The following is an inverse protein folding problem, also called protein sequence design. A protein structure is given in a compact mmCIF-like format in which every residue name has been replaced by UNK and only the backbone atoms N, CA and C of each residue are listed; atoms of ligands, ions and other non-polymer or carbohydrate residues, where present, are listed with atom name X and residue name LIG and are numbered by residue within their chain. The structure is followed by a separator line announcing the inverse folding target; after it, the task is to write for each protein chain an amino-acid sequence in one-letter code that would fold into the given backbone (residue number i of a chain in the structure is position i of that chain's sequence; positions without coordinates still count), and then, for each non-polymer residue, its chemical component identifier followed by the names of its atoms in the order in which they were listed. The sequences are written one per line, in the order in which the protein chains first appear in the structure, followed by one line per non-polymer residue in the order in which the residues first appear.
data_IF_955415589282
#
_entry.id   IF_955415589282
#
_cell.length_a   1.000
_cell.length_b   1.000
_cell.length_c   1.000
_cell.angle_alpha   90.00
_cell.angle_beta   90.00
_cell.angle_gamma   90.00
#
_symmetry.space_group_name_H-M   'P 1'
#
loop_
_entity.id
_entity.type
_entity.pdbx_description
1 polymer ?
#
# COMPACT_ATOMS: atom_id res chain seq x y z
N UNK A 1 -18.94 -3.89 1.40
CA UNK A 1 -17.90 -3.92 1.57
C UNK A 1 -17.19 -2.26 1.91
N UNK A 2 -16.49 -1.72 2.84
CA UNK A 2 -15.78 -0.98 2.97
C UNK A 2 -13.84 -0.65 2.94
N UNK A 3 -13.44 -0.68 1.86
CA UNK A 3 -11.97 -0.69 1.96
C UNK A 3 -10.79 0.55 2.28
N UNK A 4 -9.92 1.14 2.46
CA UNK A 4 -9.05 1.78 2.82
C UNK A 4 -7.86 0.89 1.95
N UNK A 5 -7.48 2.21 1.48
CA UNK A 5 -6.46 1.98 0.47
C UNK A 5 -5.79 3.33 0.67
N UNK A 6 -3.98 3.07 0.61
CA UNK A 6 -3.13 4.20 0.69
C UNK A 6 -1.96 3.66 0.35
N UNK A 7 -0.62 4.08 0.43
CA UNK A 7 0.94 3.79 -0.29
C UNK A 7 1.17 4.97 0.00
N UNK A 8 2.99 4.83 0.40
CA UNK A 8 4.05 5.88 0.21
C UNK A 8 4.20 6.02 1.51
N UNK A 9 3.97 5.58 2.85
CA UNK A 9 3.85 6.18 3.99
C UNK A 9 5.53 6.46 4.10
N UNK A 10 6.61 6.39 3.26
CA UNK A 10 7.89 7.07 3.89
C UNK A 10 8.40 6.79 5.32
N UNK A 11 7.98 5.67 5.75
CA UNK A 11 8.39 5.86 7.58
C UNK A 11 7.65 7.17 8.25
N UNK A 12 6.88 8.02 7.57
CA UNK A 12 6.13 8.97 8.27
C UNK A 12 5.28 8.60 9.35
N UNK A 13 5.48 8.61 10.72
CA UNK A 13 5.16 7.94 11.93
C UNK A 13 3.72 8.28 12.05
N UNK A 14 3.39 9.28 12.02
CA UNK A 14 2.28 9.80 12.29
C UNK A 14 1.07 9.34 11.16
N UNK A 15 1.19 8.89 9.96
CA UNK A 15 0.74 7.91 9.20
C UNK A 15 0.06 6.78 9.92
N UNK A 16 1.24 6.20 9.85
CA UNK A 16 1.17 4.62 10.76
C UNK A 16 -0.19 5.02 11.84
N UNK A 17 0.26 5.87 12.87
CA UNK A 17 -0.65 5.90 14.08
C UNK A 17 -1.97 6.88 13.63
N UNK A 18 -1.95 6.82 12.42
CA UNK A 18 -3.45 7.16 11.99
C UNK A 18 -4.26 6.50 12.05
N UNK A 19 -3.55 5.42 11.11
CA UNK A 19 -4.25 3.76 10.58
C UNK A 19 -4.66 3.28 11.72
N UNK A 20 -3.73 3.34 13.20
CA UNK A 20 -4.39 2.89 14.54
C UNK A 20 -5.93 3.10 14.63
N UNK A 21 -5.83 5.15 14.58
CA UNK A 21 -7.17 5.56 14.61
C UNK A 21 -8.31 5.32 14.04
N UNK A 22 -8.05 4.76 12.70
CA UNK A 22 -9.18 4.98 11.60
C UNK A 22 -9.62 2.88 11.11
N UNK A 23 -8.61 2.32 11.27
CA UNK A 23 -8.58 1.03 10.51
C UNK A 23 -9.70 0.13 10.67
N UNK A 24 -10.57 -0.05 12.18
CA UNK A 24 -11.75 -0.30 12.84
C UNK A 24 -12.61 -0.18 12.05
N UNK A 25 -12.79 0.85 11.10
CA UNK A 25 -14.11 1.40 10.57
C UNK A 25 -14.00 0.77 8.95
N UNK A 26 -13.07 0.03 8.35
CA UNK A 26 -12.81 -0.44 7.50
C UNK A 26 -12.89 -2.16 7.35
N UNK A 27 -13.42 -3.20 6.53
CA UNK A 27 -13.61 -4.19 5.96
C UNK A 27 -12.01 -4.62 6.21
N UNK A 28 -11.29 -4.11 4.91
CA UNK A 28 -9.75 -4.14 4.86
C UNK A 28 -8.97 -3.01 4.38
N UNK A 29 -7.58 -3.17 5.35
CA UNK A 29 -6.66 -1.99 4.69
C UNK A 29 -5.56 -2.64 3.84
N UNK A 30 -5.73 -1.53 2.84
CA UNK A 30 -3.90 -2.27 1.54
C UNK A 30 -3.70 -1.06 1.62
N UNK A 31 -1.99 -1.12 2.04
CA UNK A 31 -1.18 -0.11 1.51
C UNK A 31 0.21 -0.95 0.82
N UNK A 32 0.15 0.18 -0.47
CA UNK A 32 1.19 -0.05 -1.41
C UNK A 32 2.40 0.53 -1.49
N UNK A 33 3.47 0.01 -0.53
CA UNK A 33 4.45 -0.33 -1.01
C UNK A 33 5.26 0.86 -0.10
N UNK A 34 6.26 1.43 -0.14
CA UNK A 34 7.21 2.60 0.48
C UNK A 34 7.05 2.27 2.20
N UNK A 35 6.62 1.46 3.26
CA UNK A 35 6.41 1.64 4.01
C UNK A 35 8.21 1.99 4.86
N UNK A 36 8.97 1.70 4.54
CA UNK A 36 10.46 2.56 5.03
C UNK A 36 10.74 3.81 4.29
N UNK A 37 11.76 4.22 4.66
CA UNK A 37 12.29 5.07 3.84
C UNK A 37 13.78 4.74 3.69
N UNK A 38 14.19 4.90 2.36
CA UNK A 38 15.47 4.29 2.07
C UNK A 38 16.75 5.44 2.34
N UNK A 39 16.05 6.85 2.72
CA UNK A 39 16.73 7.62 2.59
C UNK A 39 16.84 8.56 4.03
N UNK A 40 16.41 7.56 4.81
CA UNK A 40 15.77 7.94 6.50
C UNK A 40 17.65 7.55 7.15
N UNK A 41 17.88 9.05 7.85
CA UNK A 41 18.98 8.95 8.58
C UNK A 41 19.46 7.87 9.57
N UNK A 42 18.40 7.44 10.44
CA UNK A 42 18.56 6.52 11.23
C UNK A 42 19.10 5.04 10.58
N UNK A 43 18.66 5.09 9.39
CA UNK A 43 18.93 3.46 8.78
C UNK A 43 18.18 2.82 8.79
N UNK A 44 18.15 1.39 8.30
CA UNK A 44 16.61 0.92 8.04
C UNK A 44 16.35 0.14 9.38
N UNK A 45 17.52 0.06 10.25
CA UNK A 45 17.27 -1.21 11.68
C UNK A 45 15.76 -0.70 12.69
N UNK A 46 16.19 0.80 12.84
CA UNK A 46 14.90 1.68 14.18
C UNK A 46 13.63 1.78 13.12
N UNK A 47 13.57 1.30 12.05
CA UNK A 47 12.41 1.59 10.94
C UNK A 47 11.54 0.46 10.79
N UNK A 48 12.46 -0.72 10.77
CA UNK A 48 12.58 -2.36 10.85
C UNK A 48 11.29 -2.86 12.29
N UNK A 49 12.50 -2.41 13.22
CA UNK A 49 11.62 -1.91 14.67
C UNK A 49 10.61 -1.94 14.93
N UNK A 50 10.28 -0.45 14.60
CA UNK A 50 9.33 0.40 14.58
C UNK A 50 7.87 0.18 13.92
N UNK A 51 8.22 -1.00 12.58
CA UNK A 51 7.00 -1.13 11.47
C UNK A 51 6.63 -2.52 12.46
N UNK A 52 7.46 -2.96 12.91
CA UNK A 52 6.81 -4.93 13.70
C UNK A 52 5.85 -3.94 15.05
N UNK A 53 6.70 -3.49 15.65
CA UNK A 53 5.73 -2.86 16.65
C UNK A 53 4.33 -2.21 16.72
N UNK A 54 4.32 -1.45 14.84
CA UNK A 54 2.97 -0.83 14.89
C UNK A 54 1.86 -1.96 14.53
N UNK A 55 2.40 -3.16 14.00
CA UNK A 55 2.03 -4.11 13.35
C UNK A 55 1.25 -5.24 14.42
N UNK A 56 2.08 -5.20 15.28
CA UNK A 56 1.68 -5.97 16.66
C UNK A 56 0.57 -4.96 17.30
N UNK A 57 0.10 -3.97 17.18
CA UNK A 57 -0.42 -3.04 17.63
C UNK A 57 -1.82 -2.81 16.77
N UNK A 58 -1.85 -2.98 15.91
CA UNK A 58 -2.69 -2.80 14.88
C UNK A 58 -3.38 -4.32 14.66
N UNK A 59 -2.54 -5.56 15.06
CA UNK A 59 -3.18 -6.40 14.91
C UNK A 59 -4.21 -6.95 16.42
N UNK A 60 -3.96 -6.17 17.22
CA UNK A 60 -5.10 -6.04 18.18
C UNK A 60 -6.72 -5.71 17.71
N UNK A 61 -6.80 -4.77 16.78
CA UNK A 61 -7.79 -4.71 16.53
C UNK A 61 -8.57 -5.57 15.41
N UNK A 62 -8.20 -6.61 14.91
CA UNK A 62 -8.39 -7.68 14.43
C UNK A 62 -9.07 -7.03 13.52
N UNK A 63 -8.26 -6.09 12.06
CA UNK A 63 -8.89 -5.87 11.05
C UNK A 63 -7.83 -6.15 9.85
N UNK A 64 -8.40 -6.86 8.59
CA UNK A 64 -7.31 -7.57 7.81
C UNK A 64 -6.91 -6.22 7.30
N UNK A 65 -5.29 -6.95 6.89
CA UNK A 65 -4.62 -5.97 6.01
C UNK A 65 -3.44 -6.69 4.57
N UNK A 66 -3.49 -5.79 3.76
CA UNK A 66 -2.77 -6.05 2.59
C UNK A 66 -1.62 -5.22 2.64
N UNK A 67 -0.25 -5.64 2.36
CA UNK A 67 0.43 -4.95 2.05
C UNK A 67 1.41 -5.42 0.75
N UNK A 68 2.22 -4.40 0.07
CA UNK A 68 3.12 -5.37 -1.08
C UNK A 68 3.85 -4.19 -0.49
N UNK A 69 5.33 -4.19 -1.34
CA UNK A 69 6.76 -3.64 -1.27
C UNK A 69 6.56 -2.84 -2.18
N UNK A 70 7.77 -1.92 -1.66
CA UNK A 70 7.68 -0.41 -2.50
C UNK A 70 9.27 -0.23 -3.10
N UNK A 71 9.78 0.86 -3.49
CA UNK A 71 11.20 0.66 -4.06
C UNK A 71 12.02 1.54 -2.88
N UNK A 72 11.66 2.07 -1.62
CA UNK A 72 12.28 2.30 0.11
C UNK A 72 12.30 1.51 0.51
N UNK A 73 11.57 0.46 0.57
CA UNK A 73 11.38 -1.22 1.06
C UNK A 73 12.60 -2.10 0.50
N UNK A 74 13.43 -1.50 -0.29
CA UNK A 74 14.15 -2.37 -1.02
C UNK A 74 15.27 -2.16 -0.26
N UNK A 75 16.29 -2.91 0.74
CA UNK A 75 17.11 -2.96 1.33
C UNK A 75 19.02 -2.25 0.91
N UNK A 76 18.64 -2.09 -0.21
CA UNK A 76 20.14 -2.27 -1.21
C UNK A 76 20.96 -1.47 -0.50
N UNK A 77 21.12 -0.20 -1.35
CA UNK A 77 22.80 0.39 -0.73
C UNK A 77 22.41 1.26 0.65
N UNK A 78 20.88 0.75 1.02
CA UNK A 78 20.99 1.53 2.38
C UNK A 78 21.87 1.28 3.57
N UNK A 79 21.95 2.13 4.45
CA UNK A 79 22.38 1.63 5.42
C UNK A 79 21.61 1.28 6.70
N UNK A 80 21.95 -0.18 6.56
CA UNK A 80 21.49 -1.29 7.45
C UNK A 80 21.55 -0.94 9.14
N UNK A 81 22.38 -0.52 9.49
CA UNK A 81 23.07 0.31 10.80
C UNK A 81 23.63 1.68 10.62
N UNK A 82 23.38 2.48 11.17
CA UNK A 82 24.36 3.69 11.13
C UNK A 82 25.09 3.89 12.37
N UNK A 83 25.99 4.32 12.16
CA UNK A 83 27.48 4.17 13.66
C UNK A 83 26.39 5.87 14.37
N UNK A 84 26.79 5.17 16.10
CA UNK A 84 26.28 6.71 16.47
C UNK A 84 24.54 6.47 16.75
N UNK A 85 23.79 5.31 15.77
CA UNK A 85 22.35 5.45 15.70
C UNK A 85 22.58 4.29 17.09
N UNK A 86 21.98 4.67 17.87
CA UNK A 86 21.71 3.78 19.28
C UNK A 86 19.94 2.42 19.15
N UNK A 87 20.35 1.21 19.24
CA UNK A 87 18.87 0.04 18.89
C UNK A 87 18.87 -0.37 20.36
N UNK A 88 17.75 -0.12 20.85
CA UNK A 88 17.52 -0.81 22.32
C UNK A 88 17.74 -2.35 22.47
N UNK A 89 18.65 -2.49 23.44
CA UNK A 89 18.60 -3.71 23.76
C UNK A 89 17.32 -5.12 23.43
N UNK A 90 16.28 -4.27 24.17
CA UNK A 90 15.19 -4.88 24.13
C UNK A 90 14.61 -5.14 22.93
N UNK A 91 15.16 -4.76 22.10
CA UNK A 91 14.25 -4.73 20.88
C UNK A 91 15.57 -5.77 19.55
N UNK A 92 16.41 -6.00 20.28
CA UNK A 92 17.01 -6.91 19.49
C UNK A 92 16.50 -8.01 18.81
N UNK A 93 15.46 -8.85 19.81
CA UNK A 93 14.58 -10.07 19.61
C UNK A 93 13.80 -9.88 17.92
N UNK A 94 13.58 -8.86 17.91
CA UNK A 94 12.50 -8.54 16.54
C UNK A 94 13.27 -8.99 15.93
N UNK A 95 14.96 -8.37 15.68
CA UNK A 95 15.86 -7.93 14.09
C UNK A 95 15.90 -9.95 13.64
N UNK A 96 15.40 -11.03 14.78
CA UNK A 96 15.95 -12.09 14.87
C UNK A 96 14.60 -12.52 14.46
N UNK A 97 13.33 -11.88 14.14
CA UNK A 97 12.07 -12.38 13.67
C UNK A 97 12.34 -12.21 12.22
N UNK A 98 13.19 -10.59 11.50
CA UNK A 98 13.09 -10.45 9.96
C UNK A 98 14.01 -11.36 9.32
N UNK A 99 14.82 -12.15 10.41
CA UNK A 99 16.43 -12.66 9.80
C UNK A 99 15.50 -14.34 9.40
N UNK A 100 14.29 -14.58 10.02
CA UNK A 100 14.04 -16.24 9.65
C UNK A 100 13.25 -16.41 8.26
N UNK A 101 13.03 -14.82 7.74
CA UNK A 101 12.37 -14.78 6.36
C UNK A 101 13.12 -14.29 5.48
N UNK A 102 12.69 -14.98 3.86
CA UNK A 102 13.28 -14.15 2.59
C UNK A 102 13.11 -12.75 2.37
N UNK A 103 11.68 -12.49 2.13
CA UNK A 103 11.26 -11.40 2.41
C UNK A 103 10.75 -10.45 4.01
N UNK A 104 11.21 -9.75 3.74
CA UNK A 104 11.34 -8.55 5.21
C UNK A 104 9.43 -8.97 5.53
N UNK A 105 8.44 -8.55 4.60
CA UNK A 105 7.07 -8.01 5.12
C UNK A 105 6.49 -9.58 5.12
N UNK A 106 7.19 -10.45 5.14
CA UNK A 106 6.53 -12.06 5.52
C UNK A 106 6.87 -11.71 6.92
N UNK A 107 7.73 -11.37 7.66
CA UNK A 107 7.73 -11.23 9.76
C UNK A 107 6.62 -10.65 10.11
N UNK A 108 5.66 -9.45 9.11
CA UNK A 108 4.73 -9.03 9.13
C UNK A 108 3.33 -9.81 9.55
N UNK A 109 3.69 -10.97 9.18
CA UNK A 109 2.49 -11.99 8.95
C UNK A 109 2.08 -12.62 10.61
N UNK A 110 1.72 -11.96 11.37
CA UNK A 110 1.37 -12.48 12.68
C UNK A 110 0.13 -12.68 12.92
N UNK A 111 -0.96 -13.03 12.13
CA UNK A 111 -2.37 -13.58 11.99
C UNK A 111 -2.52 -14.08 10.60
N UNK A 112 -3.49 -14.88 10.34
CA UNK A 112 -4.28 -15.03 9.50
C UNK A 112 -4.83 -13.75 8.63
N UNK A 113 -5.45 -12.52 9.05
CA UNK A 113 -5.63 -11.72 8.58
C UNK A 113 -4.51 -10.67 8.13
N UNK A 114 -3.69 -11.16 7.86
CA UNK A 114 -2.64 -10.11 7.29
C UNK A 114 -2.15 -10.99 5.83
N UNK A 115 -2.23 -10.51 4.61
CA UNK A 115 -1.66 -10.65 3.38
C UNK A 115 -0.15 -9.60 3.10
N UNK A 116 0.77 -10.00 2.32
CA UNK A 116 1.97 -9.77 2.32
C UNK A 116 2.51 -10.05 0.95
N UNK A 117 3.86 -9.38 0.35
CA UNK A 117 4.29 -10.05 -0.64
C UNK A 117 4.40 -11.33 -1.38
N UNK A 118 3.45 -11.80 -2.45
CA UNK A 118 3.42 -13.58 -2.72
C UNK A 118 1.97 -14.25 -2.24
N UNK A 119 1.01 -13.43 -1.46
CA UNK A 119 0.03 -13.48 -0.87
C UNK A 119 -1.37 -13.39 -2.39
N UNK A 120 -1.68 -14.15 -2.54
CA UNK A 120 -3.05 -14.53 -3.36
C UNK A 120 -3.75 -15.29 -2.01
N UNK A 121 -4.85 -14.32 -1.12
CA UNK A 121 -5.72 -14.70 0.00
C UNK A 121 -7.00 -13.82 -0.03
N UNK A 122 -7.77 -15.06 0.16
CA UNK A 122 -9.33 -14.74 0.31
C UNK A 122 -9.60 -13.59 1.57
N UNK A 123 -9.84 -12.69 1.99
CA UNK A 123 -10.49 -12.16 3.17
C UNK A 123 -11.70 -11.76 3.06
N UNK A 124 -12.31 -12.11 4.40
CA UNK A 124 -13.77 -12.31 4.58
C UNK A 124 -13.94 -10.91 5.54
N UNK A 125 -15.32 -10.19 5.06
CA UNK A 125 -15.23 -8.48 5.85
C UNK A 125 -16.55 -9.22 7.07
N UNK A 126 -16.97 -8.54 7.90
CA UNK A 126 -17.59 -8.30 8.95
C UNK A 126 -19.29 -8.76 8.41
N UNK A 127 -19.27 -8.26 7.19
CA UNK A 127 -20.51 -8.25 6.59
C UNK A 127 -20.81 -9.57 5.76
N UNK A 128 -19.28 -10.84 5.69
CA UNK A 128 -19.89 -12.03 4.67
C UNK A 128 -19.48 -11.81 3.44
N UNK A 129 -19.41 -10.72 3.31
CA UNK A 129 -18.76 -10.18 1.64
C UNK A 129 -17.43 -11.13 1.74
N UNK A 130 -16.78 -11.25 0.64
CA UNK A 130 -15.65 -11.62 0.63
C UNK A 130 -14.92 -11.01 -0.83
N UNK A 131 -13.32 -11.29 -0.93
CA UNK A 131 -12.68 -10.67 -1.63
C UNK A 131 -11.17 -11.35 -1.93
N UNK A 132 -10.62 -11.30 -2.79
CA UNK A 132 -9.06 -12.02 -3.02
C UNK A 132 -8.18 -10.89 -3.02
N UNK A 133 -7.34 -10.48 -2.36
CA UNK A 133 -6.28 -9.63 -2.03
C UNK A 133 -4.96 -10.69 -2.87
N UNK A 134 -4.11 -9.70 -3.75
CA UNK A 134 -3.20 -10.02 -3.92
C UNK A 134 -1.93 -9.36 -4.45
N UNK A 135 -1.11 -9.79 -3.84
CA UNK A 135 0.04 -8.70 -3.37
C UNK A 135 1.41 -9.28 -3.92
N UNK A 136 1.78 -7.98 -5.04
CA UNK A 136 2.62 -8.30 -6.17
C UNK A 136 4.09 -7.38 -5.08
N UNK A 137 5.36 -8.31 -4.99
CA UNK A 137 6.25 -7.31 -4.18
C UNK A 137 6.91 -6.54 -5.78
N UNK A 138 7.45 -5.67 -5.07
CA UNK A 138 8.37 -4.63 -5.71
C UNK A 138 9.64 -5.85 -6.30
N UNK A 139 10.37 -5.07 -7.73
CA UNK A 139 11.25 -5.79 -7.98
C UNK A 139 11.92 -4.58 -8.83
N UNK A 140 13.15 -4.15 -8.87
CA UNK A 140 13.75 -3.90 -9.17
C UNK A 140 14.38 -3.29 -10.72
N UNK A 141 14.52 -4.85 -11.09
CA UNK A 141 14.65 -5.31 -12.46
C UNK A 141 13.06 -4.75 -13.35
N UNK A 142 11.87 -4.73 -12.51
CA UNK A 142 10.95 -4.06 -13.29
C UNK A 142 9.74 -5.33 -13.34
N UNK A 143 10.36 -6.97 -12.81
CA UNK A 143 9.74 -8.02 -12.87
C UNK A 143 8.55 -7.71 -12.29
N UNK A 144 7.38 -8.44 -12.73
CA UNK A 144 6.32 -8.55 -12.09
C UNK A 144 5.80 -10.07 -11.92
N UNK A 145 5.64 -10.33 -11.08
CA UNK A 145 5.56 -12.14 -10.72
C UNK A 145 3.92 -12.04 -11.18
N UNK A 146 3.46 -12.87 -11.74
CA UNK A 146 2.11 -13.38 -12.14
C UNK A 146 1.66 -14.12 -10.88
N UNK A 147 0.59 -14.22 -9.86
CA UNK A 147 -0.15 -15.03 -8.80
C UNK A 147 -1.56 -15.17 -9.45
N UNK A 148 -2.16 -16.06 -8.96
CA UNK A 148 -3.32 -16.33 -9.79
C UNK A 148 -4.69 -16.29 -8.49
N UNK A 149 -5.46 -15.57 -8.80
CA UNK A 149 -6.23 -15.16 -8.05
C UNK A 149 -7.19 -16.30 -7.39
N UNK A 150 -7.38 -16.37 -6.03
CA UNK A 150 -7.92 -17.56 -6.00
C UNK A 150 -9.87 -17.43 -6.04
N UNK A 151 -10.47 -15.96 -6.30
CA UNK A 151 -11.86 -15.99 -6.69
C UNK A 151 -11.99 -14.11 -6.94
N UNK A 152 -12.95 -13.84 -7.74
CA UNK A 152 -13.55 -12.88 -7.94
C UNK A 152 -14.63 -12.53 -6.70
N UNK A 153 -14.56 -11.11 -6.30
CA UNK A 153 -14.02 -9.73 -7.20
C UNK A 153 -12.45 -9.81 -6.43
N UNK A 154 -11.28 -9.53 -7.14
CA UNK A 154 -10.14 -9.41 -6.21
C UNK A 154 -8.98 -8.24 -6.51
N UNK A 155 -8.43 -8.02 -5.49
CA UNK A 155 -7.70 -6.70 -5.88
C UNK A 155 -6.30 -6.79 -6.14
N UNK A 156 -5.32 -6.47 -6.44
CA UNK A 156 -4.29 -6.72 -6.41
C UNK A 156 -3.46 -5.52 -6.11
N UNK A 157 -2.40 -5.58 -5.07
CA UNK A 157 -1.77 -4.77 -4.66
C UNK A 157 0.00 -4.44 -5.36
N UNK A 158 0.11 -3.93 -5.76
CA UNK A 158 1.64 -3.63 -6.49
C UNK A 158 2.06 -2.04 -6.53
N UNK A 159 3.06 -2.33 -6.09
CA UNK A 159 3.46 -0.83 -5.75
C UNK A 159 3.62 0.47 -7.03
N UNK A 160 4.08 0.08 -8.31
CA UNK A 160 4.06 0.72 -9.27
C UNK A 160 2.95 0.92 -9.84
N UNK A 161 2.69 1.90 -10.92
CA UNK A 161 0.79 2.02 -11.78
C UNK A 161 1.24 0.99 -12.76
N UNK A 162 0.50 0.89 -13.32
CA UNK A 162 0.38 0.26 -14.89
C UNK A 162 1.15 1.42 -15.95
N UNK A 163 1.93 0.95 -16.09
CA UNK A 163 2.30 1.87 -17.48
C UNK A 163 1.46 2.65 -18.49
N UNK A 164 1.67 3.56 -19.30
CA UNK A 164 1.13 4.13 -20.30
C UNK A 164 -0.30 4.40 -19.80
N UNK A 165 -0.72 5.11 -18.57
CA UNK A 165 -1.63 5.37 -17.75
C UNK A 165 -1.68 7.07 -16.89
N UNK A 166 -2.79 7.59 -17.10
CA UNK A 166 -3.11 8.86 -16.24
C UNK A 166 -2.28 9.12 -15.13
N UNK A 167 -2.90 7.33 -14.35
CA UNK A 167 -2.07 7.35 -13.14
C UNK A 167 -0.91 7.44 -13.53
N UNK A 168 -0.47 6.94 -14.23
CA UNK A 168 1.47 6.64 -14.20
C UNK A 168 2.25 8.03 -14.02
N UNK A 169 1.31 8.79 -14.70
CA UNK A 169 2.09 10.20 -15.17
C UNK A 169 2.62 11.13 -13.68
N UNK A 170 3.64 11.65 -13.71
CA UNK A 170 4.51 11.79 -14.54
C UNK A 170 5.15 11.10 -14.29
N UNK A 171 5.80 9.79 -14.08
CA UNK A 171 6.37 8.87 -14.34
C UNK A 171 5.73 7.54 -15.04
N UNK A 172 6.86 6.29 -15.74
CA UNK A 172 6.13 5.77 -16.93
C UNK A 172 5.63 4.86 -16.33
N UNK A 173 5.87 4.41 -14.95
CA UNK A 173 4.70 3.20 -14.25
C UNK A 173 5.81 1.84 -14.81
N UNK A 174 5.01 0.57 -14.68
CA UNK A 174 5.27 -0.48 -14.79
C UNK A 174 4.70 -1.01 -15.93
N UNK A 175 5.49 -1.50 -17.23
CA UNK A 175 5.36 -2.09 -18.33
C UNK A 175 4.65 -3.87 -18.17
N UNK A 176 5.32 -4.08 -17.39
CA UNK A 176 5.30 -5.82 -17.06
C UNK A 176 3.75 -5.76 -15.56
N UNK A 177 3.30 -4.57 -15.19
CA UNK A 177 2.21 -4.55 -14.26
C UNK A 177 0.92 -4.25 -15.47
N UNK A 178 1.01 -3.70 -16.73
CA UNK A 178 0.37 -3.27 -17.17
C UNK A 178 0.03 -4.72 -18.11
N UNK A 179 0.79 -5.21 -18.50
CA UNK A 179 0.42 -6.34 -19.04
C UNK A 179 -0.32 -7.87 -17.80
N UNK A 180 -0.03 -7.35 -16.82
CA UNK A 180 -0.64 -8.29 -15.38
C UNK A 180 -1.93 -7.95 -15.64
N UNK A 181 -2.69 -6.55 -15.38
CA UNK A 181 -3.97 -6.28 -15.36
C UNK A 181 -3.96 -6.15 -16.85
N UNK A 182 -3.48 -6.40 -18.12
CA UNK A 182 -4.83 -6.80 -19.30
C UNK A 182 -4.95 -7.99 -19.28
N UNK A 183 -4.30 -9.13 -19.10
CA UNK A 183 -4.40 -10.36 -19.15
C UNK A 183 -5.20 -11.34 -17.90
N UNK A 184 -4.88 -10.52 -16.45
CA UNK A 184 -5.66 -10.76 -15.65
C UNK A 184 -7.32 -10.47 -15.97
N UNK A 185 -7.31 -9.19 -15.84
CA UNK A 185 -8.72 -8.48 -15.72
C UNK A 185 -8.62 -8.09 -14.07
N UNK A 186 -8.10 -7.80 -13.13
CA UNK A 186 -8.83 -7.43 -11.82
C UNK A 186 -9.78 -6.81 -11.70
N UNK A 187 -10.67 -7.13 -10.77
CA UNK A 187 -11.58 -5.52 -10.51
C UNK A 187 -11.27 -4.40 -9.88
N UNK A 188 -9.98 -4.43 -9.38
CA UNK A 188 -9.74 -3.40 -8.88
C UNK A 188 -7.82 -3.26 -8.85
N UNK A 189 -7.31 -2.51 -8.96
CA UNK A 189 -5.64 -2.68 -8.47
C UNK A 189 -5.49 -1.12 -7.61
N UNK A 190 -4.60 -1.41 -6.64
CA UNK A 190 -4.10 -0.48 -5.65
C UNK A 190 -2.44 0.17 -5.98
N UNK A 191 -2.18 1.15 -6.40
CA UNK A 191 -0.86 1.62 -6.24
C UNK A 191 -0.23 3.02 -5.79
N UNK A 192 0.82 3.05 -5.18
CA UNK A 192 1.88 4.16 -5.00
C UNK A 192 2.65 4.38 -5.91
N UNK A 193 3.92 4.96 -5.63
CA UNK A 193 5.12 5.16 -6.62
C UNK A 193 5.07 6.87 -6.96
N UNK A 194 4.04 7.38 -7.92
CA UNK A 194 3.78 8.23 -8.30
C UNK A 194 2.79 9.43 -7.34
N UNK A 195 3.84 10.47 -7.16
CA UNK A 195 3.23 11.23 -5.70
C UNK A 195 2.62 12.28 -6.33
N UNK A 196 1.94 12.90 -5.55
CA UNK A 196 1.29 14.30 -5.87
C UNK A 196 1.96 15.60 -6.21
N UNK A 197 1.87 16.01 -7.80
CA UNK A 197 2.20 17.31 -8.06
C UNK A 197 1.45 18.81 -8.01
N UNK A 198 2.00 19.65 -7.23
CA UNK A 198 1.18 20.97 -7.15
C UNK A 198 0.99 21.31 -9.13
N UNK A 199 -0.10 21.32 -9.50
CA UNK A 199 -0.86 22.30 -10.24
C UNK A 199 -0.93 20.99 -11.81
N UNK A 200 -0.92 20.38 -11.75
CA UNK A 200 -1.29 18.74 -12.85
C UNK A 200 -2.21 18.44 -11.96
N UNK A 201 -3.10 17.63 -13.28
CA UNK A 201 -4.31 16.95 -13.07
C UNK A 201 -4.68 15.67 -11.82
N UNK A 202 -3.53 14.94 -11.51
CA UNK A 202 -2.67 14.33 -10.37
C UNK A 202 -4.57 13.32 -10.21
N UNK A 203 -4.62 12.83 -11.60
CA UNK A 203 -5.91 11.14 -11.61
C UNK A 203 -5.39 10.82 -10.96
N UNK A 204 -6.53 10.35 -9.50
CA UNK A 204 -6.26 9.15 -8.65
C UNK A 204 -6.81 7.89 -9.34
N UNK A 205 -7.42 7.63 -9.86
CA UNK A 205 -8.24 6.38 -10.86
C UNK A 205 -8.30 6.54 -12.35
N UNK A 206 -7.51 5.28 -13.18
CA UNK A 206 -7.93 5.00 -14.43
C UNK A 206 -8.49 3.78 -14.81
N UNK A 207 -9.55 3.72 -15.37
CA UNK A 207 -10.04 2.55 -16.19
C UNK A 207 -9.06 2.07 -17.34
N UNK A 208 -8.83 0.20 -17.24
CA UNK A 208 -8.37 -0.49 -17.98
C UNK A 208 -9.11 -1.94 -18.39
N UNK A 209 -9.44 -1.67 -19.63
CA UNK A 209 -10.67 -3.13 -19.65
C UNK A 209 -11.54 -2.81 -18.74
N UNK A 210 -12.17 -3.82 -17.89
CA UNK A 210 -12.60 -4.09 -16.91
C UNK A 210 -12.27 -3.62 -15.58
N UNK A 211 -11.44 -3.67 -15.74
CA UNK A 211 -10.91 -3.49 -13.91
C UNK A 211 -10.64 -1.97 -14.09
N UNK A 212 -10.89 -1.02 -12.73
CA UNK A 212 -10.56 0.20 -11.86
C UNK A 212 -9.11 -0.18 -11.37
N UNK A 213 -7.88 0.52 -12.59
CA UNK A 213 -7.06 1.25 -11.26
C UNK A 213 -6.38 2.12 -10.69
N UNK A 214 -6.40 2.22 -9.30
CA UNK A 214 -6.33 3.38 -8.20
C UNK A 214 -5.17 3.58 -8.04
N UNK A 215 -4.43 4.92 -7.39
CA UNK A 215 -3.14 5.27 -7.19
C UNK A 215 -3.48 6.71 -5.86
N UNK A 216 -2.74 6.50 -4.60
CA UNK A 216 -3.31 7.42 -3.66
C UNK A 216 -2.79 8.92 -4.12
N UNK A 217 -1.50 8.99 -4.96
CA UNK A 217 -0.58 9.94 -4.70
C UNK A 217 -0.12 10.83 -4.22
N UNK A 218 0.56 9.96 -2.91
CA UNK A 218 0.82 10.87 -1.20
C UNK A 218 1.63 11.86 -2.20
N UNK A 219 1.73 13.11 -0.36
CA UNK A 219 2.50 14.53 -1.02
C UNK A 219 3.64 13.98 -0.80
N UNK A 220 4.38 14.46 -1.80
CA UNK A 220 5.80 14.11 -1.92
C UNK A 220 6.65 14.32 -0.42
N UNK A 221 8.08 12.91 -0.16
CA UNK A 221 8.54 13.53 1.05
C UNK A 221 9.08 14.62 1.08
N UNK A 222 8.61 15.70 2.34
CA UNK A 222 8.86 17.20 2.62
C UNK A 222 9.54 16.98 4.11
N UNK A 223 9.75 18.05 4.78
CA UNK A 223 10.12 18.40 6.21
C UNK A 223 8.81 18.74 6.47
N UNK A 224 7.64 18.80 6.08
CA UNK A 224 6.48 19.10 6.90
C UNK A 224 5.69 18.00 5.47
N UNK A 225 4.82 17.33 6.34
CA UNK A 225 4.18 16.45 5.64
C UNK A 225 2.65 16.99 6.23
N UNK A 226 1.28 16.35 5.77
CA UNK A 226 0.23 16.21 5.65
C UNK A 226 -0.29 15.95 7.55
N UNK A 227 -1.67 15.82 8.09
CA UNK A 227 -1.59 15.33 9.36
C UNK A 227 -1.82 13.75 8.74
N UNK A 228 -2.14 13.43 7.79
CA UNK A 228 -3.35 12.12 7.52
C UNK A 228 -2.28 11.87 5.90
N UNK A 229 -2.21 10.77 5.55
CA UNK A 229 -1.76 10.14 4.29
C UNK A 229 -3.19 10.65 3.34
N UNK A 230 -2.78 11.04 2.13
CA UNK A 230 -3.75 10.47 0.92
C UNK A 230 -4.40 9.01 0.98
N UNK A 231 -5.67 8.70 1.12
CA UNK A 231 -6.34 7.46 0.69
C UNK A 231 -7.37 7.76 -0.24
N UNK A 232 -7.77 6.33 -0.26
CA UNK A 232 -9.16 6.34 -1.44
C UNK A 232 -9.77 5.27 -0.59
N UNK A 233 -11.37 5.59 -0.19
CA UNK A 233 -12.28 4.70 0.28
C UNK A 233 -12.87 4.05 -0.69
N UNK A 234 -12.94 2.89 -1.04
CA UNK A 234 -14.17 2.11 -1.76
C UNK A 234 -15.18 1.15 -1.11
N UNK A 235 -16.08 1.92 -1.76
CA UNK A 235 -17.48 1.21 -1.24
C UNK A 235 -18.36 0.59 -2.18
N UNK A 236 -18.14 -0.46 -1.33
CA UNK A 236 -18.76 -1.52 -2.52
C UNK A 236 -20.22 -1.47 -2.87
N UNK A 237 -20.79 -1.06 -1.55
CA UNK A 237 -22.59 -0.95 -1.51
C UNK A 237 -22.86 0.18 -2.38
N UNK A 238 -22.08 0.97 -2.40
CA UNK A 238 -22.20 2.28 -2.71
C UNK A 238 -21.99 2.63 -4.61
N UNK A 239 -21.03 1.23 -4.95
CA UNK A 239 -20.22 1.15 -6.11
C UNK A 239 -19.57 2.73 -6.55
N UNK A 240 -18.72 3.19 -5.19
CA UNK A 240 -17.90 4.49 -5.48
C UNK A 240 -16.52 4.39 -4.72
N UNK A 241 -15.70 5.07 -5.67
CA UNK A 241 -14.21 5.43 -4.67
C UNK A 241 -14.20 6.90 -4.63
N UNK A 242 -13.90 7.01 -3.43
CA UNK A 242 -13.93 8.65 -2.58
C UNK A 242 -12.35 8.65 -2.36
N UNK A 243 -11.34 10.13 -2.92
CA UNK A 243 -10.22 10.24 -2.59
C UNK A 243 -10.20 11.26 -2.10
N UNK A 244 -9.39 11.13 -0.58
CA UNK A 244 -9.49 12.09 0.19
C UNK A 244 -8.14 12.38 0.23
N UNK A 245 -7.46 13.67 -0.02
CA UNK A 245 -5.95 14.27 -0.46
C UNK A 245 -5.95 15.82 -0.36
N UNK A 246 -4.52 16.04 0.05
CA UNK A 246 -4.10 17.47 0.32
C UNK A 246 -3.29 18.13 -0.55
N UNK A 247 -4.18 18.89 -1.02
CA UNK A 247 -3.70 19.86 -2.14
C UNK A 247 -2.78 21.06 -1.26
N UNK A 248 -2.95 21.24 0.09
CA UNK A 248 -2.28 21.80 0.73
C UNK A 248 -2.20 21.60 2.09
N UNK A 249 -1.03 21.70 2.42
CA UNK A 249 -0.56 20.91 4.21
C UNK A 249 -1.96 21.33 5.26
N UNK A 250 -2.72 22.58 5.05
CA UNK A 250 -3.71 23.39 5.36
C UNK A 250 -5.39 22.32 5.39
N UNK A 251 -5.46 21.59 4.15
CA UNK A 251 -6.88 21.83 3.78
C UNK A 251 -6.98 20.50 2.89
N UNK A 252 -7.58 19.22 3.13
CA UNK A 252 -8.17 17.94 2.78
C UNK A 252 -9.36 18.32 2.41
N UNK A 253 -9.16 17.56 0.61
CA UNK A 253 -10.29 17.57 -0.24
C UNK A 253 -10.64 16.17 -0.51
N UNK A 254 -11.86 15.90 -0.90
CA UNK A 254 -12.75 14.57 -1.21
C UNK A 254 -13.16 14.95 -2.50
N UNK A 255 -12.65 13.85 -3.71
CA UNK A 255 -13.24 13.78 -5.08
C UNK A 255 -13.76 12.12 -4.75
N UNK A 256 -15.18 12.44 -5.30
CA UNK A 256 -15.82 11.34 -5.09
C UNK A 256 -16.33 10.78 -6.93
N UNK A 257 -16.12 8.98 -7.31
CA UNK A 257 -16.63 8.88 -8.26
C UNK A 257 -17.00 7.57 -8.32
N UNK A 258 -18.48 7.79 -9.09
CA UNK A 258 -19.04 6.22 -8.96
C UNK A 258 -18.10 5.10 -9.84
N UNK A 259 -18.07 3.96 -9.80
CA UNK A 259 -17.37 3.11 -10.17
C UNK A 259 -18.76 1.71 -10.45
N UNK A 260 -19.44 2.16 -12.22
CA UNK A 260 -20.61 1.37 -12.52
C UNK A 260 -19.78 -0.01 -12.98
N UNK A 261 -20.40 -1.09 -12.18
CA UNK A 261 -20.06 -2.37 -13.19
C UNK A 261 -20.44 -2.44 -14.26
N UNK A 262 -19.26 -2.83 -15.38
CA UNK A 262 -19.72 -2.86 -16.73
C UNK A 262 -21.32 -3.61 -16.94
N UNK A 263 -22.16 -3.40 -17.35
CA UNK A 263 -23.41 -3.85 -17.66
C UNK A 263 -22.49 -4.88 -18.69
N UNK A 264 -22.76 -6.37 -18.27
CA UNK A 264 -21.95 -7.63 -19.16
C UNK A 264 -23.11 -7.48 -20.64
#
# INVERSE_FOLDING_TARGET
MKLLLTADFHFHKPWFDWILRVADRYDLVCIAGDLLDMFHPEGVVPQLIYVYEWMQTLMKLQVPVALCSGNHDLLGNTPILVPGVSIRKDKLPILGEFAKHRHWLHSLKMSHLVAVDDDSKIIRTRGGEAITVVCLPYAADGHVQSLNPAAQPYLILHHEPPAQTRIAEPKDGSREFALVVARQQPTWTLSGHVHFTLGAENDFLQRIGHSWCFICRQTPPAVVLPPEPNFIVLDTKKSEASWFHWPSLEKAEELKVPLPYPRG
#
